data_IF_076584474154
#
_entry.id   IF_076584474154
#
_cell.length_a   1.000
_cell.length_b   1.000
_cell.length_c   1.000
_cell.angle_alpha   90.00
_cell.angle_beta   90.00
_cell.angle_gamma   90.00
#
_symmetry.space_group_name_H-M   'P 1'
#
loop_
_entity.id
_entity.type
_entity.pdbx_description
1 polymer ?
#
# COMPACT_ATOMS: atom_id res chain seq x y z
N UNK A 1 -7.39 21.29 -10.30
CA UNK A 1 -7.07 20.60 -9.13
C UNK A 1 -6.04 19.74 -9.83
N UNK A 2 -5.01 19.28 -8.84
CA UNK A 2 -3.40 18.23 -9.56
C UNK A 2 -4.08 17.26 -9.16
N UNK A 3 -3.99 16.28 -10.70
CA UNK A 3 -4.53 14.99 -10.57
C UNK A 3 -3.53 14.20 -10.18
N UNK A 4 -3.69 13.58 -8.77
CA UNK A 4 -2.77 12.80 -8.09
C UNK A 4 -2.95 11.38 -8.30
N UNK A 5 -3.22 11.11 -9.86
CA UNK A 5 -3.66 9.90 -10.18
C UNK A 5 -2.20 8.95 -10.63
N UNK A 6 -2.05 7.95 -9.50
CA UNK A 6 -1.54 6.85 -9.38
C UNK A 6 -1.31 6.13 -10.48
N UNK A 7 0.01 6.60 -11.94
CA UNK A 7 0.18 5.67 -13.02
C UNK A 7 0.69 4.40 -12.69
N UNK A 8 -0.75 3.51 -12.57
CA UNK A 8 -0.46 1.88 -12.47
C UNK A 8 -0.64 1.31 -13.89
N UNK A 9 0.08 0.44 -14.59
CA UNK A 9 -0.54 -0.81 -15.28
C UNK A 9 -0.92 -1.91 -14.90
N UNK A 10 -1.55 -3.12 -15.06
CA UNK A 10 -1.79 -4.03 -14.31
C UNK A 10 -1.84 -5.14 -15.72
N UNK A 11 -1.10 -5.81 -15.45
CA UNK A 11 -0.74 -6.99 -16.64
C UNK A 11 -2.51 -7.88 -17.27
N UNK A 12 -2.42 -6.85 -18.30
CA UNK A 12 -3.63 -7.45 -19.10
C UNK A 12 -3.63 -9.33 -19.41
N UNK A 13 -4.97 -9.79 -19.21
CA UNK A 13 -5.21 -11.40 -19.72
C UNK A 13 -4.61 -12.08 -19.35
N UNK A 14 -4.15 -11.75 -18.00
CA UNK A 14 -3.17 -13.21 -16.93
C UNK A 14 -3.88 -13.14 -15.98
N UNK A 15 -4.22 -14.77 -16.10
CA UNK A 15 -4.84 -15.49 -14.66
C UNK A 15 -4.21 -15.18 -12.90
N UNK A 16 -2.72 -14.38 -12.87
CA UNK A 16 -1.82 -14.11 -11.92
C UNK A 16 -1.00 -12.77 -12.38
N UNK A 17 -2.37 -11.31 -12.23
CA UNK A 17 -1.37 -10.66 -13.29
C UNK A 17 -0.28 -9.55 -12.03
N UNK A 18 0.62 -8.86 -12.67
CA UNK A 18 1.25 -8.11 -11.82
C UNK A 18 0.76 -6.30 -12.21
N UNK A 19 0.81 -5.98 -10.72
CA UNK A 19 1.10 -4.37 -11.41
C UNK A 19 2.27 -3.68 -11.40
N UNK A 20 2.47 -2.57 -12.54
CA UNK A 20 3.43 -1.77 -12.56
C UNK A 20 3.60 -0.41 -12.15
N UNK A 21 4.02 0.32 -11.45
CA UNK A 21 3.61 1.50 -10.73
C UNK A 21 4.69 2.58 -11.29
N UNK A 22 4.90 3.37 -12.23
CA UNK A 22 5.43 4.49 -12.22
C UNK A 22 5.34 6.07 -11.05
N UNK A 23 6.29 6.13 -11.10
CA UNK A 23 6.46 6.97 -9.82
C UNK A 23 7.35 8.28 -10.90
N UNK A 24 7.15 9.38 -10.52
CA UNK A 24 7.96 11.01 -10.76
C UNK A 24 8.56 11.12 -9.48
N UNK A 25 9.39 12.28 -9.14
CA UNK A 25 10.76 12.38 -8.06
C UNK A 25 9.75 13.08 -7.00
N UNK A 26 9.87 12.55 -6.09
CA UNK A 26 8.82 13.17 -4.64
C UNK A 26 7.39 11.99 -4.53
N UNK A 27 7.09 11.31 -5.32
CA UNK A 27 5.99 10.86 -5.71
C UNK A 27 6.36 9.46 -4.69
N UNK A 28 5.10 8.99 -3.61
CA UNK A 28 5.11 7.87 -2.60
C UNK A 28 4.03 7.08 -3.29
N UNK A 29 4.07 5.66 -2.91
CA UNK A 29 2.67 4.43 -2.95
C UNK A 29 3.26 3.96 -2.25
N UNK A 30 2.34 3.74 -1.04
CA UNK A 30 1.80 2.74 0.09
C UNK A 30 1.75 1.15 -0.82
N UNK A 31 2.34 0.09 -0.17
CA UNK A 31 2.07 -1.31 -0.82
C UNK A 31 2.16 -2.56 0.09
N UNK A 32 1.34 -3.34 0.33
CA UNK A 32 1.46 -4.29 0.99
C UNK A 32 2.56 -5.06 1.05
N UNK A 33 3.24 -5.04 1.90
CA UNK A 33 4.55 -5.86 2.76
C UNK A 33 4.63 -6.62 1.82
N UNK A 34 5.79 -7.51 1.30
CA UNK A 34 6.59 -8.49 1.09
C UNK A 34 5.84 -8.77 -0.79
N UNK A 35 5.34 -7.82 -1.32
CA UNK A 35 4.33 -7.43 -2.80
C UNK A 35 5.32 -7.14 -3.51
N UNK A 36 6.01 -6.69 -3.51
CA UNK A 36 7.17 -5.48 -4.23
C UNK A 36 8.08 -7.38 -5.22
N UNK A 37 8.17 -7.35 -6.29
CA UNK A 37 9.18 -8.16 -6.87
C UNK A 37 10.18 -7.72 -7.38
N UNK A 38 10.58 -6.33 -7.71
CA UNK A 38 11.42 -5.04 -8.35
C UNK A 38 11.01 -3.84 -8.26
N UNK A 39 12.18 -3.13 -7.85
CA UNK A 39 12.11 -1.31 -7.89
C UNK A 39 13.39 -0.98 -9.24
N UNK A 40 13.23 -0.10 -9.29
CA UNK A 40 14.34 1.01 -10.17
C UNK A 40 15.00 1.61 -8.62
N UNK A 41 16.63 2.02 -8.59
CA UNK A 41 17.62 2.20 -8.18
C UNK A 41 16.95 3.50 -7.23
N UNK A 42 16.23 4.33 -8.04
CA UNK A 42 16.14 5.18 -6.86
C UNK A 42 14.74 5.58 -6.44
N UNK A 43 14.46 4.30 -6.48
CA UNK A 43 12.82 3.83 -5.58
C UNK A 43 13.26 3.59 -4.08
N UNK A 44 13.23 4.62 -3.21
CA UNK A 44 13.30 3.83 -1.79
C UNK A 44 12.11 3.16 -1.08
N UNK A 45 12.53 2.13 -0.26
CA UNK A 45 11.65 1.46 0.95
C UNK A 45 11.57 2.25 2.02
N UNK A 46 10.38 3.00 2.65
CA UNK A 46 10.51 3.24 4.00
C UNK A 46 9.40 2.46 4.76
N UNK A 47 9.91 1.91 5.48
CA UNK A 47 9.03 1.30 6.21
C UNK A 47 8.70 2.17 7.99
N UNK A 48 7.73 3.20 7.16
CA UNK A 48 6.88 3.42 8.02
C UNK A 48 6.23 2.74 9.06
N UNK A 49 6.58 2.02 10.03
CA UNK A 49 5.50 2.13 11.25
C UNK A 49 4.94 3.36 11.72
N UNK A 50 3.43 3.61 10.89
CA UNK A 50 2.72 4.44 10.60
C UNK A 50 2.78 5.24 12.41
N UNK A 51 3.69 5.80 12.79
CA UNK A 51 3.76 6.58 13.90
C UNK A 51 4.33 8.03 13.90
N UNK A 52 2.78 9.01 13.25
CA UNK A 52 3.29 10.27 13.35
C UNK A 52 2.62 10.82 14.20
N UNK A 53 2.26 10.31 16.04
CA UNK A 53 1.54 10.95 16.75
C UNK A 53 2.30 10.09 18.05
N UNK A 54 3.18 11.22 18.77
CA UNK A 54 3.90 11.41 19.78
C UNK A 54 3.11 10.82 21.32
N UNK A 55 1.81 11.33 21.09
CA UNK A 55 0.61 10.58 22.14
C UNK A 55 0.44 9.05 21.41
N UNK A 56 0.52 8.62 20.80
CA UNK A 56 -0.36 7.28 19.79
C UNK A 56 0.67 6.04 19.82
N UNK A 57 2.30 6.02 20.48
CA UNK A 57 3.34 5.72 20.27
C UNK A 57 2.67 4.60 21.14
N UNK A 58 2.06 4.32 22.19
CA UNK A 58 1.92 3.49 22.83
C UNK A 58 0.57 2.34 22.15
N UNK A 59 -0.51 3.07 21.39
CA UNK A 59 -1.55 2.40 20.78
C UNK A 59 -1.25 1.83 19.57
N UNK A 60 -0.95 2.30 18.76
CA UNK A 60 -0.49 1.68 17.42
C UNK A 60 0.65 0.94 17.17
N UNK A 61 1.52 1.12 18.05
CA UNK A 61 2.44 -0.35 17.85
C UNK A 61 1.86 -1.71 18.92
N UNK A 62 1.01 -0.80 20.17
CA UNK A 62 0.30 -2.35 20.72
C UNK A 62 -1.00 -3.05 19.43
N UNK A 63 -1.34 -2.06 18.55
CA UNK A 63 -2.69 -2.32 17.42
C UNK A 63 -1.75 -3.02 16.51
N UNK A 64 -0.74 -2.71 16.26
CA UNK A 64 -0.01 -3.75 15.53
C UNK A 64 0.85 -4.84 15.70
N UNK A 65 1.18 -4.90 17.37
CA UNK A 65 1.81 -5.92 17.89
C UNK A 65 0.50 -6.99 18.31
N UNK A 66 -0.75 -6.24 18.01
CA UNK A 66 -1.63 -7.60 18.67
C UNK A 66 -2.16 -8.23 17.05
N UNK A 67 -2.08 -7.24 15.90
CA UNK A 67 -2.69 -7.75 14.86
C UNK A 67 -1.17 -8.69 14.29
N UNK A 68 -0.16 -8.41 14.59
CA UNK A 68 0.70 -9.50 14.50
C UNK A 68 0.83 -10.48 15.17
N UNK A 69 0.59 -10.53 16.18
CA UNK A 69 -0.09 -11.41 17.34
C UNK A 69 -0.99 -12.24 16.78
N UNK A 70 -2.34 -11.81 16.32
CA UNK A 70 -3.49 -12.60 15.61
C UNK A 70 -2.80 -13.37 13.97
N UNK A 71 -2.00 -12.78 13.55
CA UNK A 71 -1.59 -12.94 12.19
C UNK A 71 -2.61 -12.59 10.68
N UNK A 72 -3.09 -11.83 11.26
CA UNK A 72 -3.89 -10.92 10.56
C UNK A 72 -3.74 -9.17 10.02
N UNK A 73 -2.80 -8.94 10.59
CA UNK A 73 -2.54 -7.68 10.37
C UNK A 73 -1.94 -7.43 8.67
N UNK A 74 -2.23 -6.50 8.10
CA UNK A 74 -1.91 -5.52 6.97
C UNK A 74 -0.77 -4.60 7.74
N UNK A 75 0.62 -5.13 6.96
CA UNK A 75 1.37 -4.43 7.00
C UNK A 75 1.70 -3.40 6.08
N UNK A 76 1.68 -2.90 6.07
CA UNK A 76 1.81 -1.53 4.91
C UNK A 76 3.63 -0.65 4.72
N UNK A 77 4.39 -0.83 3.58
CA UNK A 77 5.51 -0.49 3.28
C UNK A 77 5.19 1.11 2.12
N UNK A 78 6.27 2.12 2.58
CA UNK A 78 5.80 3.36 1.71
C UNK A 78 7.07 3.16 0.93
N UNK A 79 6.88 3.08 -0.37
CA UNK A 79 7.92 3.37 -1.50
C UNK A 79 8.19 4.82 -2.33
N UNK A 80 9.19 5.57 -2.03
CA UNK A 80 9.09 7.01 -2.85
C UNK A 80 10.56 7.07 -3.68
N UNK A 81 9.77 7.45 -4.36
CA UNK A 81 11.03 7.74 -5.92
C UNK A 81 11.79 9.26 -5.67
N UNK A 82 13.39 9.43 -5.37
CA UNK A 82 14.01 10.30 -5.48
C UNK A 82 14.46 10.98 -6.65
N UNK A 83 14.22 10.37 -7.81
CA UNK A 83 14.14 11.23 -8.83
C UNK A 83 12.83 10.83 -9.39
N UNK A 84 12.63 11.30 -11.37
CA UNK A 84 11.71 10.76 -11.79
C UNK A 84 12.08 9.56 -12.52
N UNK A 85 11.35 9.09 -13.41
CA UNK A 85 11.36 7.42 -14.22
C UNK A 85 11.69 6.53 -12.93
N UNK A 86 11.30 6.92 -11.22
CA UNK A 86 10.94 5.51 -10.98
C UNK A 86 9.97 4.60 -10.63
N UNK A 87 10.45 3.03 -10.75
CA UNK A 87 9.25 2.21 -11.08
C UNK A 87 9.42 1.20 -10.21
N UNK A 88 8.29 0.60 -9.82
CA UNK A 88 8.19 -0.80 -9.00
C UNK A 88 6.85 -1.77 -9.79
N UNK A 89 7.00 -2.81 -9.43
CA UNK A 89 6.36 -3.74 -9.76
C UNK A 89 5.66 -5.13 -8.98
N UNK A 90 4.94 -5.03 -8.04
CA UNK A 90 3.89 -5.59 -7.20
C UNK A 90 3.38 -7.07 -7.51
N UNK A 91 3.38 -8.19 -6.88
CA UNK A 91 2.70 -9.34 -7.23
C UNK A 91 1.07 -9.56 -5.80
N UNK A 92 0.26 -9.67 -6.02
CA UNK A 92 -0.33 -10.34 -4.61
C UNK A 92 0.15 -11.38 -4.36
N UNK A 93 -0.09 -11.78 -2.85
CA UNK A 93 0.89 -12.94 -2.62
C UNK A 93 -0.79 -13.89 -2.01
N UNK A 94 -1.64 -14.01 -2.69
CA UNK A 94 -2.71 -15.05 -2.95
C UNK A 94 -3.14 -14.81 -4.51
N UNK A 95 -3.64 -16.08 -5.23
CA UNK A 95 -3.95 -16.16 -6.44
C UNK A 95 -5.10 -15.43 -6.48
N UNK A 96 -5.03 -14.17 -7.53
CA UNK A 96 -6.43 -14.00 -7.87
C UNK A 96 -6.12 -12.67 -8.74
N UNK A 97 -6.96 -11.70 -9.03
CA UNK A 97 -6.95 -10.32 -9.88
C UNK A 97 -6.38 -9.18 -9.18
N UNK A 98 -6.18 -8.40 -9.95
CA UNK A 98 -5.67 -6.66 -9.15
C UNK A 98 -7.10 -6.21 -9.79
N UNK A 99 -7.64 -5.23 -9.09
CA UNK A 99 -8.87 -4.32 -9.26
C UNK A 99 -8.32 -3.15 -9.09
N UNK A 100 -8.43 -1.81 -9.65
CA UNK A 100 -8.11 -0.84 -9.43
C UNK A 100 -9.32 0.55 -9.15
N UNK A 101 -9.15 0.84 -8.00
CA UNK A 101 -10.44 1.18 -7.32
C UNK A 101 -9.71 3.23 -7.56
N UNK A 102 -10.73 3.91 -7.74
CA UNK A 102 -10.49 5.24 -8.13
C UNK A 102 -11.14 5.68 -6.40
N UNK A 103 -10.49 6.98 -5.98
CA UNK A 103 -10.83 7.32 -4.24
C UNK A 103 -11.04 8.76 -4.64
N UNK A 104 -12.40 9.12 -4.24
CA UNK A 104 -12.75 10.63 -4.37
C UNK A 104 -14.03 10.98 -3.56
N UNK A 105 -14.94 11.02 -4.05
CA UNK A 105 -16.46 11.44 -3.47
C UNK A 105 -16.77 9.89 -2.49
N UNK A 106 -16.13 8.83 -3.84
CA UNK A 106 -16.00 7.40 -3.46
C UNK A 106 -14.87 7.01 -2.21
N UNK A 107 -15.33 6.26 -1.26
CA UNK A 107 -14.34 5.49 -0.41
C UNK A 107 -14.69 4.37 0.10
N UNK A 108 -13.84 3.24 0.29
CA UNK A 108 -13.78 1.59 0.25
C UNK A 108 -13.01 1.17 2.11
N UNK A 109 -14.13 0.16 2.57
CA UNK A 109 -13.19 -0.50 3.14
C UNK A 109 -12.98 -1.95 2.52
N UNK A 110 -11.84 -2.37 2.80
CA UNK A 110 -11.57 -3.81 2.42
C UNK A 110 -10.95 -4.52 3.67
N UNK A 111 -11.33 -6.08 3.53
CA UNK A 111 -11.13 -6.83 4.06
C UNK A 111 -9.24 -6.95 4.40
N UNK A 112 -9.08 -7.66 5.69
CA UNK A 112 -7.62 -8.18 5.32
C UNK A 112 -7.20 -8.79 4.23
N UNK A 113 -5.98 -8.98 3.73
CA UNK A 113 -5.17 -9.89 2.64
C UNK A 113 -6.09 -9.53 1.18
N UNK A 114 -6.95 -8.06 1.44
CA UNK A 114 -7.79 -7.33 -0.28
C UNK A 114 -6.54 -6.48 -0.18
N UNK A 115 -5.90 -5.79 -0.07
CA UNK A 115 -5.15 -4.63 -0.26
C UNK A 115 -4.27 -5.04 -0.81
N UNK A 116 -3.48 -4.24 -1.70
CA UNK A 116 -2.12 -4.16 -2.64
C UNK A 116 -1.53 -3.25 -2.60
N UNK A 117 -1.93 -2.05 -2.90
CA UNK A 117 -1.54 -1.00 -2.95
C UNK A 117 -2.56 0.54 -3.17
N UNK A 118 -2.10 1.79 -2.80
CA UNK A 118 -2.62 2.54 -2.73
C UNK A 118 -1.23 3.98 -3.16
N UNK A 119 -2.51 5.32 -3.36
CA UNK A 119 -1.29 6.25 -3.88
C UNK A 119 -1.02 6.90 -2.22
N UNK A 120 0.58 7.56 -2.83
CA UNK A 120 0.81 7.98 -1.60
C UNK A 120 0.04 9.46 -0.79
N UNK A 121 -0.63 9.69 -1.05
CA UNK A 121 -1.70 11.14 -1.11
C UNK A 121 -2.86 10.61 -0.26
N UNK A 122 -3.15 9.34 -0.53
CA UNK A 122 -4.13 9.00 -0.05
C UNK A 122 -4.16 8.36 1.67
N UNK A 123 -5.42 8.49 2.60
CA UNK A 123 -4.74 8.41 3.76
C UNK A 123 -6.32 7.37 4.20
N UNK A 124 -5.50 5.98 5.51
CA UNK A 124 -6.17 4.99 5.70
C UNK A 124 -6.34 4.55 7.48
N UNK A 125 -7.10 4.14 7.88
CA UNK A 125 -7.47 3.93 9.21
C UNK A 125 -7.81 2.24 9.37
N UNK A 126 -6.90 1.62 10.15
CA UNK A 126 -7.18 -0.41 10.75
C UNK A 126 -8.19 -0.01 11.63
N UNK A 127 -9.76 -0.63 11.21
CA UNK A 127 -10.27 -1.13 12.34
C UNK A 127 -10.89 -2.49 12.75
N UNK A 128 -10.05 -2.73 13.88
CA UNK A 128 -11.08 -4.31 14.13
C UNK A 128 -12.17 -4.19 14.56
N UNK A 129 -12.79 -5.10 13.91
CA UNK A 129 -14.26 -5.85 14.25
C UNK A 129 -14.16 -6.40 15.66
N UNK A 130 -15.07 -5.77 16.41
CA UNK A 130 -15.38 -6.57 17.94
C UNK A 130 -16.14 -7.15 17.38
N UNK A 131 -16.36 -8.79 17.40
CA UNK A 131 -17.03 -9.82 17.66
C UNK A 131 -17.93 -9.21 18.68
N UNK A 132 -19.28 -9.37 19.28
CA UNK A 132 -19.88 -8.77 20.18
C UNK A 132 -19.89 -9.64 21.55
#
# INVERSE_FOLDING_TARGET
MVDHRMNVSITNNAQFPLAEIALDVSESVRIQTGSMIYHTPNVVLNAKVNAESQSIFGKAIQAVGRSMASGEGVFITEATAQSNNGRLALAPNVPGQIVALELGEKQYRLNDGAFLAMDGSASYTLETQSVG
#
